data_IF_853916922097
#
_entry.id   IF_853916922097
#
_cell.length_a   1.000
_cell.length_b   1.000
_cell.length_c   1.000
_cell.angle_alpha   90.00
_cell.angle_beta   90.00
_cell.angle_gamma   90.00
#
_symmetry.space_group_name_H-M   'P 1'
#
loop_
_entity.id
_entity.type
_entity.pdbx_description
1 polymer ?
#
# COMPACT_ATOMS: atom_id res chain seq x y z
N UNK A 1 15.91 4.23 20.28
CA UNK A 1 17.03 3.76 19.35
C UNK A 1 16.70 3.50 18.23
N UNK A 2 17.56 4.20 17.54
CA UNK A 2 17.48 4.17 16.14
C UNK A 2 17.80 2.81 15.59
N UNK A 3 16.91 2.34 15.05
CA UNK A 3 17.12 1.35 14.08
C UNK A 3 17.37 1.39 12.79
N UNK A 4 18.62 1.48 12.19
CA UNK A 4 18.93 1.53 10.83
C UNK A 4 18.13 0.73 10.14
N UNK A 5 17.40 1.52 9.25
CA UNK A 5 16.40 1.02 8.22
C UNK A 5 17.67 0.22 7.08
N UNK A 6 17.26 -1.14 7.37
CA UNK A 6 18.16 -1.44 6.16
C UNK A 6 18.31 -0.67 4.63
N UNK A 7 19.82 -0.92 4.30
CA UNK A 7 19.83 -0.21 2.88
C UNK A 7 19.59 -1.28 1.35
N UNK A 8 18.76 -1.51 2.13
CA UNK A 8 17.51 -2.26 0.29
C UNK A 8 16.52 -1.88 -0.13
N UNK A 9 16.29 0.07 0.95
CA UNK A 9 15.36 1.25 -0.02
C UNK A 9 16.73 1.88 -0.85
N UNK A 10 16.81 0.76 -1.20
CA UNK A 10 18.25 1.93 -2.41
C UNK A 10 18.11 1.06 -3.88
N UNK A 11 16.97 0.85 -4.28
CA UNK A 11 16.80 0.93 -5.26
C UNK A 11 16.63 1.85 -6.49
N UNK A 12 17.41 2.17 -7.16
CA UNK A 12 17.23 3.04 -8.46
C UNK A 12 15.99 3.66 -8.54
N UNK A 13 16.10 4.97 -8.18
CA UNK A 13 14.49 5.99 -8.43
C UNK A 13 14.61 6.66 -9.97
N UNK A 14 15.32 6.18 -10.88
CA UNK A 14 15.61 7.23 -12.09
C UNK A 14 14.13 7.28 -12.82
N UNK A 15 13.14 5.79 -12.35
CA UNK A 15 11.41 6.21 -13.20
C UNK A 15 10.42 6.25 -12.08
N UNK A 16 10.41 7.10 -11.12
CA UNK A 16 9.67 7.70 -10.52
C UNK A 16 9.50 9.10 -10.33
N UNK A 17 8.45 9.64 -10.49
CA UNK A 17 8.14 11.30 -10.82
C UNK A 17 8.89 11.63 -9.38
N UNK A 18 9.13 12.86 -9.35
CA UNK A 18 10.20 13.82 -8.50
C UNK A 18 9.40 13.98 -7.67
N UNK A 19 7.91 13.83 -7.17
CA UNK A 19 6.61 13.92 -6.26
C UNK A 19 6.80 12.78 -5.43
N UNK A 20 6.90 11.43 -5.62
CA UNK A 20 7.24 10.34 -5.52
C UNK A 20 8.15 9.89 -3.76
N UNK A 21 8.88 10.42 -3.75
CA UNK A 21 10.55 11.10 -2.88
C UNK A 21 10.11 11.65 -1.81
N UNK A 22 8.76 12.03 -1.79
CA UNK A 22 8.22 13.01 -0.13
C UNK A 22 8.04 11.90 0.76
N UNK A 23 8.84 12.33 1.99
CA UNK A 23 8.48 11.82 2.85
C UNK A 23 8.73 10.57 3.32
N UNK A 24 10.13 9.92 3.39
CA UNK A 24 10.51 8.37 3.69
C UNK A 24 10.55 8.37 5.52
N UNK A 25 10.55 9.59 5.86
CA UNK A 25 11.05 9.48 7.36
C UNK A 25 9.70 8.94 8.45
N UNK A 26 8.36 8.74 7.73
CA UNK A 26 7.41 7.98 7.96
C UNK A 26 6.89 6.82 7.99
N UNK A 27 7.96 5.78 7.40
CA UNK A 27 7.68 4.08 7.40
C UNK A 27 8.16 3.57 9.12
N UNK A 28 7.39 4.73 10.05
CA UNK A 28 7.51 3.99 11.13
C UNK A 28 6.69 2.50 11.58
N UNK A 29 5.77 2.24 10.14
CA UNK A 29 5.01 1.10 10.72
C UNK A 29 5.12 -0.06 9.95
N UNK A 30 6.02 -0.13 8.89
CA UNK A 30 6.64 -1.11 8.20
C UNK A 30 7.44 -1.86 8.65
N UNK A 31 7.00 -3.36 9.07
CA UNK A 31 8.11 -4.63 9.38
C UNK A 31 9.18 -4.82 8.25
N UNK A 32 10.10 -4.79 8.94
CA UNK A 32 11.47 -5.41 7.82
C UNK A 32 11.41 -6.67 6.89
N UNK A 33 10.56 -7.10 7.34
CA UNK A 33 9.97 -8.25 6.35
C UNK A 33 9.00 -8.79 5.18
N UNK A 34 8.15 -6.97 5.47
CA UNK A 34 6.97 -7.13 4.48
C UNK A 34 7.53 -6.71 2.85
N UNK A 35 8.73 -5.71 3.24
CA UNK A 35 9.43 -6.05 1.56
C UNK A 35 9.48 -6.96 0.59
N UNK A 36 10.04 -8.09 1.42
CA UNK A 36 10.38 -9.63 1.13
C UNK A 36 9.30 -10.24 0.46
N UNK A 37 8.18 -9.97 0.74
CA UNK A 37 6.80 -10.51 0.27
C UNK A 37 5.98 -9.75 -0.90
N UNK A 38 6.71 -8.80 -0.97
CA UNK A 38 6.02 -7.93 -2.28
C UNK A 38 6.10 -8.12 -3.32
N UNK A 39 5.75 -8.83 -4.82
CA UNK A 39 5.84 -8.85 -5.84
C UNK A 39 6.85 -8.84 -6.56
N UNK A 40 7.83 -9.15 -6.98
CA UNK A 40 9.22 -8.81 -7.61
C UNK A 40 9.33 -7.69 -8.89
N UNK A 41 10.23 -6.85 -8.57
CA UNK A 41 9.97 -5.63 -9.13
C UNK A 41 8.58 -4.30 -8.40
N UNK A 42 8.29 -4.56 -7.69
CA UNK A 42 7.84 -3.53 -7.29
C UNK A 42 8.53 -2.71 -6.07
N UNK A 43 8.38 -1.76 -6.01
CA UNK A 43 8.89 -0.64 -5.21
C UNK A 43 8.16 0.24 -3.89
N UNK A 44 8.01 -0.17 -2.63
CA UNK A 44 7.06 0.41 -1.25
C UNK A 44 7.27 1.63 -1.50
N UNK A 45 6.20 2.67 -1.46
CA UNK A 45 6.59 3.66 -1.34
C UNK A 45 6.43 4.84 0.25
N UNK A 46 5.17 4.03 0.81
CA UNK A 46 4.88 4.34 1.98
C UNK A 46 3.55 3.25 2.62
N UNK A 47 3.76 3.09 3.96
CA UNK A 47 2.88 2.69 4.48
C UNK A 47 1.95 2.85 5.96
N UNK A 48 0.92 2.12 6.08
CA UNK A 48 0.52 2.34 8.01
C UNK A 48 0.04 1.31 8.08
N UNK A 49 0.02 1.23 9.40
CA UNK A 49 -0.82 -0.02 10.23
C UNK A 49 -1.66 0.25 11.29
N UNK A 50 -3.39 -0.49 11.11
CA UNK A 50 -4.25 -0.23 11.60
C UNK A 50 -5.13 -0.98 11.21
N UNK A 51 -6.27 -1.28 12.06
CA UNK A 51 -7.44 -2.23 11.99
C UNK A 51 -8.41 -1.29 10.89
N UNK A 52 -8.33 -1.78 9.76
CA UNK A 52 -9.01 -1.28 8.44
C UNK A 52 -10.10 -1.82 8.21
N UNK A 53 -10.49 -2.92 8.60
CA UNK A 53 -11.85 -3.75 8.14
C UNK A 53 -12.94 -4.23 9.37
N UNK A 54 -12.70 -3.74 10.71
CA UNK A 54 -12.61 -3.30 11.86
C UNK A 54 -12.87 -5.08 12.50
N UNK A 55 -11.84 -5.92 12.35
CA UNK A 55 -12.18 -7.00 12.93
C UNK A 55 -11.36 -7.19 14.25
N UNK A 56 -10.94 -6.15 14.85
CA UNK A 56 -9.79 -5.89 16.08
C UNK A 56 -8.39 -6.17 15.96
N UNK A 57 -7.73 -6.59 14.44
CA UNK A 57 -6.61 -7.25 14.81
C UNK A 57 -6.05 -5.95 13.17
N UNK A 58 -5.26 -5.36 13.57
CA UNK A 58 -3.96 -4.03 12.41
C UNK A 58 -3.95 -5.29 11.46
N UNK A 59 -4.45 -4.23 10.25
CA UNK A 59 -4.07 -4.68 9.06
C UNK A 59 -2.57 -3.64 8.65
N UNK A 60 -1.58 -3.88 7.58
CA UNK A 60 -0.56 -3.26 6.90
C UNK A 60 -1.36 -2.78 5.58
N UNK A 61 -1.53 -1.98 5.46
CA UNK A 61 -1.65 -1.04 3.97
C UNK A 61 -0.43 -0.56 3.63
N UNK A 62 -0.27 -0.63 2.38
CA UNK A 62 1.36 -0.49 1.65
C UNK A 62 0.46 0.32 0.31
N UNK A 63 1.54 1.43 0.30
CA UNK A 63 1.57 2.38 -1.18
C UNK A 63 2.52 2.17 -1.93
N UNK A 64 2.53 1.11 -3.47
CA UNK A 64 3.68 0.71 -3.88
C UNK A 64 3.43 0.97 -5.42
N UNK A 65 4.64 1.34 -5.60
CA UNK A 65 5.07 0.95 -7.37
C UNK A 65 4.81 -0.10 -8.02
N UNK A 66 3.92 -0.58 -9.02
CA UNK A 66 4.54 -1.95 -9.59
C UNK A 66 4.43 -1.36 -11.56
N UNK A 67 4.83 -2.42 -12.34
CA UNK A 67 5.11 -2.27 -13.63
C UNK A 67 4.16 -4.27 -13.73
N UNK A 68 2.69 -3.18 -14.85
CA UNK A 68 1.72 -4.27 -15.19
C UNK A 68 0.70 -4.35 -13.86
N UNK A 69 -0.57 -4.60 -14.36
CA UNK A 69 -1.43 -4.88 -13.41
C UNK A 69 -1.87 -6.28 -12.98
N UNK A 70 -1.14 -7.30 -14.33
CA UNK A 70 -1.83 -8.73 -14.55
C UNK A 70 -0.82 -9.82 -13.96
N UNK A 71 0.33 -9.28 -14.45
CA UNK A 71 2.02 -10.23 -13.90
C UNK A 71 1.83 -11.49 -14.34
N UNK A 72 1.33 -12.68 -13.77
CA UNK A 72 2.00 -14.22 -14.60
C UNK A 72 0.15 -14.64 -14.77
N UNK A 73 -0.77 -13.85 -14.42
CA UNK A 73 -1.97 -14.12 -14.35
C UNK A 73 -3.26 -13.12 -15.18
N UNK A 74 -2.09 -12.80 -16.47
CA UNK A 74 -2.52 -11.94 -17.59
C UNK A 74 -3.86 -12.63 -18.55
N UNK A 75 -5.15 -11.91 -18.62
CA UNK A 75 -5.78 -12.42 -19.26
C UNK A 75 -5.35 -13.09 -20.67
N UNK A 76 -6.09 -14.05 -21.30
CA UNK A 76 -5.43 -13.80 -22.96
C UNK A 76 -6.00 -13.00 -23.53
N UNK A 77 -7.11 -12.16 -23.36
CA UNK A 77 -7.00 -11.18 -24.39
C UNK A 77 -6.51 -9.77 -24.51
N UNK A 78 -5.82 -9.56 -23.36
CA UNK A 78 -4.75 -8.47 -23.01
C UNK A 78 -3.73 -8.91 -23.56
N UNK A 79 -3.14 -8.17 -24.93
CA UNK A 79 -1.99 -8.27 -25.72
C UNK A 79 -0.53 -8.04 -24.94
N UNK A 80 -0.58 -7.00 -24.41
CA UNK A 80 0.56 -6.42 -23.33
C UNK A 80 0.17 -5.97 -22.45
N UNK A 81 0.56 -6.43 -21.50
CA UNK A 81 1.09 -5.54 -19.85
C UNK A 81 1.36 -4.24 -19.68
N UNK A 82 0.71 -3.79 -19.16
CA UNK A 82 1.33 -1.84 -18.75
C UNK A 82 2.24 -2.12 -18.51
N UNK A 83 3.41 -1.43 -19.31
CA UNK A 83 4.83 -1.47 -18.80
C UNK A 83 5.41 -0.09 -18.20
N UNK A 84 4.51 1.26 -18.05
CA UNK A 84 4.77 1.64 -17.33
C UNK A 84 4.46 1.14 -15.39
N UNK A 85 5.24 2.08 -14.59
CA UNK A 85 4.61 2.20 -13.79
C UNK A 85 3.57 3.10 -12.93
N UNK A 86 2.58 2.46 -12.14
CA UNK A 86 1.75 2.97 -11.57
C UNK A 86 1.41 2.34 -10.33
N UNK A 87 0.97 3.45 -9.38
CA UNK A 87 0.72 3.07 -7.72
C UNK A 87 -0.50 2.14 -7.75
N UNK A 88 -0.62 1.36 -7.11
CA UNK A 88 -0.96 -0.11 -6.07
C UNK A 88 -1.44 0.28 -4.58
N UNK A 89 -2.78 0.05 -4.21
CA UNK A 89 -2.75 0.08 -2.33
C UNK A 89 -2.82 -1.55 -1.98
N UNK A 90 -1.70 -1.96 -2.04
CA UNK A 90 -1.75 -3.64 -0.98
C UNK A 90 -2.36 -3.31 0.59
N UNK A 91 -3.03 -4.62 0.89
CA UNK A 91 -3.78 -4.81 2.37
C UNK A 91 -3.22 -6.00 2.33
N UNK A 92 -2.28 -6.64 3.72
CA UNK A 92 -2.08 -7.72 4.13
C UNK A 92 -2.40 -7.97 5.85
N UNK A 93 -2.65 -8.95 5.99
CA UNK A 93 -3.01 -9.64 7.68
C UNK A 93 -1.63 -9.87 8.10
N UNK A 94 -1.43 -10.02 9.56
CA UNK A 94 -0.13 -10.86 9.49
C UNK A 94 -0.89 -12.31 10.37
N UNK A 95 -0.68 -13.76 10.38
CA UNK A 95 -1.69 -14.48 10.79
C UNK A 95 -0.60 -14.85 12.16
N UNK A 96 -1.10 -14.78 13.28
CA UNK A 96 -0.97 -15.91 14.81
C UNK A 96 -0.69 -16.57 14.63
N UNK A 97 -1.39 -17.61 14.35
CA UNK A 97 -0.72 -19.40 13.88
C UNK A 97 -0.03 -19.85 13.34
N UNK A 98 0.62 -19.03 12.32
CA UNK A 98 1.53 -20.23 11.16
C UNK A 98 2.91 -19.06 11.10
N UNK A 99 3.42 -18.85 12.50
CA UNK A 99 4.80 -18.02 12.50
C UNK A 99 4.69 -16.89 11.82
N UNK A 100 3.65 -15.99 12.51
CA UNK A 100 3.53 -14.35 11.58
C UNK A 100 3.47 -14.49 10.30
N UNK A 101 3.51 -15.44 9.59
CA UNK A 101 3.15 -15.26 7.98
C UNK A 101 2.62 -14.34 7.46
N UNK A 102 2.91 -13.97 6.50
CA UNK A 102 2.30 -12.58 5.88
C UNK A 102 0.90 -13.26 4.78
N UNK A 103 -0.32 -12.59 5.17
CA UNK A 103 -1.51 -13.15 3.78
C UNK A 103 -2.29 -11.74 3.63
N UNK A 104 -2.35 -11.83 2.09
CA UNK A 104 -3.07 -10.70 1.14
C UNK A 104 -4.30 -11.02 1.44
N UNK A 105 -4.85 -10.13 2.06
CA UNK A 105 -6.31 -9.28 1.82
C UNK A 105 -6.79 -8.86 1.20
N UNK A 106 -6.20 -8.19 0.05
CA UNK A 106 -6.78 -7.08 -0.61
C UNK A 106 -5.44 -6.32 -1.56
N UNK A 107 -5.69 -6.19 -2.67
CA UNK A 107 -4.60 -5.98 -3.98
C UNK A 107 -5.46 -4.79 -4.93
N UNK A 108 -5.25 -3.93 -4.62
CA UNK A 108 -5.79 -2.76 -6.00
C UNK A 108 -5.01 -2.84 -7.23
N UNK A 109 -6.07 -2.91 -8.43
CA UNK A 109 -5.27 -2.57 -9.82
C UNK A 109 -4.72 -1.01 -9.68
N UNK A 110 -3.95 -0.63 -10.94
CA UNK A 110 -3.62 0.40 -10.81
C UNK A 110 -4.49 1.71 -10.75
N UNK A 111 -4.44 2.49 -9.39
CA UNK A 111 -5.26 3.30 -8.93
C UNK A 111 -5.13 4.66 -9.51
N UNK A 112 -4.52 4.77 -10.37
CA UNK A 112 -4.62 6.14 -11.34
C UNK A 112 -4.49 7.94 -10.22
N UNK A 113 -4.16 7.18 -8.94
CA UNK A 113 -3.78 8.43 -8.54
C UNK A 113 -2.97 8.76 -8.05
N UNK A 114 -2.31 10.21 -8.03
CA UNK A 114 -0.80 10.15 -7.35
C UNK A 114 -0.52 10.77 -5.76
N UNK A 115 -0.65 9.07 -5.15
CA UNK A 115 -1.00 9.20 -3.41
C UNK A 115 0.84 9.69 -3.44
N UNK A 116 0.74 10.29 -1.97
CA UNK A 116 2.14 10.53 -1.91
C UNK A 116 2.09 10.18 0.23
N UNK A 117 1.17 10.04 0.35
CA UNK A 117 0.90 9.36 1.45
C UNK A 117 0.34 8.82 2.36
N UNK A 118 -0.07 7.75 3.33
CA UNK A 118 -0.91 7.11 3.68
C UNK A 118 -0.91 6.74 5.14
N UNK A 119 -2.16 7.59 5.98
CA UNK A 119 -2.55 7.63 7.34
C UNK A 119 -4.00 7.24 7.40
N UNK A 120 -3.67 6.70 8.72
CA UNK A 120 -4.99 6.51 9.60
C UNK A 120 -5.55 7.15 10.38
N UNK A 121 -6.94 7.41 9.32
CA UNK A 121 -7.70 8.75 9.35
C UNK A 121 -9.09 8.71 10.64
N UNK A 122 -9.58 9.27 10.59
CA UNK A 122 -10.55 9.49 11.76
C UNK A 122 -11.70 7.90 11.55
N UNK A 123 -12.75 7.97 12.25
CA UNK A 123 -13.55 6.63 13.00
C UNK A 123 -15.09 7.11 11.89
N UNK A 124 -15.26 6.03 10.53
CA UNK A 124 -16.44 6.48 9.84
C UNK A 124 -17.69 5.95 10.49
N UNK A 125 -19.01 7.58 10.81
CA UNK A 125 -19.63 7.58 11.47
C UNK A 125 -20.82 6.25 11.16
N UNK A 126 -21.03 5.45 12.33
CA UNK A 126 -22.07 4.75 12.01
C UNK A 126 -21.41 3.40 11.82
N UNK A 127 -20.32 3.25 11.68
CA UNK A 127 -19.22 2.06 10.44
C UNK A 127 -18.59 1.02 12.26
N UNK A 128 -18.00 1.84 12.98
CA UNK A 128 -16.62 1.69 14.00
C UNK A 128 -15.82 1.39 13.22
N UNK A 129 -15.43 1.70 12.11
CA UNK A 129 -14.19 1.63 11.45
C UNK A 129 -13.47 2.33 11.20
N UNK A 130 -12.13 3.12 11.11
CA UNK A 130 -11.52 3.85 10.95
C UNK A 130 -10.99 4.35 9.21
N UNK A 131 -10.94 5.61 8.68
CA UNK A 131 -10.81 6.06 7.50
C UNK A 131 -9.23 5.54 6.76
N UNK A 132 -8.46 5.48 5.56
CA UNK A 132 -7.57 5.41 5.49
C UNK A 132 -7.28 6.73 4.59
N UNK A 133 -6.52 7.81 5.44
CA UNK A 133 -6.80 8.85 4.84
C UNK A 133 -5.34 9.07 3.63
N UNK A 134 -5.82 9.34 2.57
CA UNK A 134 -4.41 9.33 1.02
C UNK A 134 -4.34 10.77 1.01
N UNK A 135 -3.10 11.67 1.04
CA UNK A 135 -2.76 12.53 0.94
C UNK A 135 -2.26 12.12 -0.83
N UNK A 136 -2.43 13.40 -1.67
CA UNK A 136 -2.15 13.84 -3.13
C UNK A 136 -0.70 14.24 -3.32
N UNK A 137 -0.07 14.27 -4.34
CA UNK A 137 1.01 15.02 -5.02
C UNK A 137 0.41 16.79 -4.99
N UNK A 138 -0.90 16.17 -4.99
CA UNK A 138 -1.27 18.47 -5.13
C UNK A 138 -1.85 19.25 -4.06
N UNK A 139 -1.28 18.37 -2.45
CA UNK A 139 -1.49 18.40 -1.09
C UNK A 139 -3.02 18.09 -0.83
N UNK A 140 -3.77 17.80 -1.70
CA UNK A 140 -5.27 17.15 -1.49
C UNK A 140 -5.01 15.87 -0.39
N UNK A 141 -6.45 15.88 0.32
CA UNK A 141 -6.64 14.14 0.72
C UNK A 141 -7.81 13.96 0.42
N UNK A 142 -7.79 12.65 0.33
CA UNK A 142 -9.34 11.57 -0.14
C UNK A 142 -9.09 11.06 1.03
N UNK A 143 -9.98 10.57 1.23
CA UNK A 143 -10.75 9.55 2.56
C UNK A 143 -11.42 8.30 2.05
N UNK A 144 -11.09 7.09 2.42
CA UNK A 144 -11.42 5.74 1.99
C UNK A 144 -11.51 4.82 2.90
N UNK A 145 -12.67 4.43 2.90
CA UNK A 145 -13.14 2.72 4.12
C UNK A 145 -13.17 1.61 3.40
N UNK A 146 -12.92 1.09 4.05
CA UNK A 146 -13.31 -0.56 4.16
C UNK A 146 -14.89 -1.15 4.30
N UNK A 147 -15.70 -0.56 3.33
CA UNK A 147 -17.18 -0.73 3.30
C UNK A 147 -17.75 -1.66 2.79
N UNK A 148 -16.78 -2.03 1.95
CA UNK A 148 -17.69 -3.51 1.26
C UNK A 148 -16.64 -4.84 0.81
N UNK A 149 -16.27 -4.86 0.08
CA UNK A 149 -14.79 -5.97 -0.77
C UNK A 149 -13.48 -5.14 -0.92
N UNK A 150 -13.78 -4.16 0.07
CA UNK A 150 -12.30 -3.21 -0.66
C UNK A 150 -12.55 -1.97 0.09
N UNK A 151 -11.97 -0.63 -0.69
CA UNK A 151 -11.89 0.64 -0.42
C UNK A 151 -12.86 1.14 -1.03
N UNK A 152 -13.13 1.98 -0.40
CA UNK A 152 -14.69 3.23 -1.26
C UNK A 152 -14.21 4.53 -0.85
N UNK A 153 -14.14 5.08 -1.73
CA UNK A 153 -14.00 6.46 -1.18
C UNK A 153 -15.27 7.11 -0.50
N UNK A 154 -15.16 8.23 0.19
CA UNK A 154 -16.44 8.26 1.52
C UNK A 154 -15.62 10.05 1.76
#
# INVERSE_FOLDING_TARGET
MLVAIPAVIRFRIAALPAWAEKDRDHIDACPDELWRILPSGSIMQDAVCFDINGDGTDEYILLVWKRGSYGEHRPTWVEQDEKTLSQHIFIYAKEEEEDGAWRPLWMSSATGIEAVRLAAGEEIPGTGRRSLDITHSDGTVSRWGWLSWGLLKI
#
